data_IF_500682018777
#
_entry.id   IF_500682018777
#
_cell.length_a   1.000
_cell.length_b   1.000
_cell.length_c   1.000
_cell.angle_alpha   90.00
_cell.angle_beta   90.00
_cell.angle_gamma   90.00
#
_symmetry.space_group_name_H-M   'P 1'
#
loop_
_entity.id
_entity.type
_entity.pdbx_description
1 polymer ?
#
# COMPACT_ATOMS: atom_id res chain seq x y z
N UNK A 1 -0.71 -1.01 6.69
CA UNK A 1 -1.23 -1.50 7.94
C UNK A 1 -0.56 -0.90 9.01
N UNK A 2 1.00 -0.58 9.32
CA UNK A 2 1.13 0.81 10.33
C UNK A 2 0.92 1.65 10.58
N UNK A 3 -0.13 2.16 10.01
CA UNK A 3 -0.55 3.80 9.72
C UNK A 3 -2.01 3.75 10.47
N UNK A 4 -2.34 2.61 10.67
CA UNK A 4 -3.73 2.73 11.45
C UNK A 4 -4.01 2.53 12.93
N UNK A 5 -3.89 3.03 13.87
CA UNK A 5 -4.05 2.40 15.14
C UNK A 5 -5.22 1.36 15.24
N UNK A 6 -5.05 0.59 16.76
CA UNK A 6 -6.13 -0.49 17.05
C UNK A 6 -7.28 0.24 16.91
N UNK A 7 -7.77 1.42 17.54
CA UNK A 7 -8.90 2.05 17.47
C UNK A 7 -10.01 2.08 16.18
N UNK A 8 -8.62 2.31 15.12
CA UNK A 8 -9.52 2.45 13.61
C UNK A 8 -9.45 1.18 13.09
N UNK A 9 -8.66 0.22 13.37
CA UNK A 9 -8.52 -1.15 12.79
C UNK A 9 -10.18 -1.63 13.48
N UNK A 10 -10.69 -1.58 14.78
CA UNK A 10 -11.97 -1.83 15.41
C UNK A 10 -13.06 -1.60 14.67
N UNK A 11 -12.44 -0.19 14.08
CA UNK A 11 -13.80 0.63 13.83
C UNK A 11 -13.82 0.04 12.00
N UNK A 12 -13.15 -0.11 11.58
CA UNK A 12 -12.82 -1.17 10.38
C UNK A 12 -13.72 -1.98 10.04
N UNK A 13 -13.48 -3.13 11.61
CA UNK A 13 -14.17 -4.52 11.92
C UNK A 13 -15.46 -4.31 12.25
N UNK A 14 -16.21 -3.66 12.85
CA UNK A 14 -17.10 -3.11 13.20
C UNK A 14 -18.01 -2.26 11.77
N UNK A 15 -17.61 -2.04 11.11
CA UNK A 15 -18.27 -1.78 9.69
C UNK A 15 -17.77 -3.03 8.71
N UNK A 16 -17.46 -3.88 8.73
CA UNK A 16 -17.58 -4.89 7.93
C UNK A 16 -16.41 -4.37 6.73
N UNK A 17 -15.31 -3.20 7.29
CA UNK A 17 -14.30 -2.90 6.49
C UNK A 17 -13.00 -3.37 6.63
N UNK A 18 -12.61 -4.41 7.53
CA UNK A 18 -11.29 -4.63 7.54
C UNK A 18 -11.27 -5.68 6.75
N UNK A 19 -11.63 -6.78 5.29
CA UNK A 19 -10.84 -7.06 4.93
C UNK A 19 -10.15 -6.04 3.53
N UNK A 20 -11.11 -4.78 3.55
CA UNK A 20 -10.25 -4.10 2.58
C UNK A 20 -8.95 -3.33 3.05
N UNK A 21 -8.30 -4.16 4.24
CA UNK A 21 -7.04 -2.77 5.01
C UNK A 21 -6.45 -4.39 4.94
N UNK A 22 -6.42 -5.75 4.24
CA UNK A 22 -5.70 -6.53 4.06
C UNK A 22 -5.17 -6.64 2.75
N UNK A 23 -3.42 -6.57 3.12
CA UNK A 23 -2.68 -6.83 1.84
C UNK A 23 -3.02 -8.06 1.05
N UNK A 24 -2.83 -7.43 0.02
CA UNK A 24 -3.39 -8.72 -1.55
C UNK A 24 -2.43 -9.87 -1.19
N UNK A 25 -3.34 -10.82 -1.83
CA UNK A 25 -2.60 -12.26 -1.21
C UNK A 25 -0.77 -12.97 -1.54
N UNK A 26 -1.27 -11.85 -2.71
CA UNK A 26 0.31 -12.47 -3.06
C UNK A 26 1.56 -11.45 -1.91
N UNK A 27 1.22 -10.68 -0.95
CA UNK A 27 1.82 -10.16 -0.27
C UNK A 27 1.41 -10.68 1.30
N UNK A 28 1.33 -12.14 1.06
CA UNK A 28 0.56 -12.92 2.32
C UNK A 28 1.41 -12.81 3.50
N UNK A 29 1.21 -12.61 4.68
CA UNK A 29 2.42 -12.69 5.70
C UNK A 29 1.60 -12.99 7.06
N UNK A 30 2.55 -13.86 7.40
CA UNK A 30 1.85 -14.46 8.92
C UNK A 30 1.98 -13.54 10.06
N UNK A 31 2.33 -12.45 9.98
CA UNK A 31 2.68 -11.63 10.79
C UNK A 31 1.03 -10.66 11.22
N UNK A 32 0.47 -10.27 9.93
CA UNK A 32 -0.81 -9.49 9.89
C UNK A 32 -1.88 -10.63 10.08
N UNK A 33 -1.84 -11.94 10.02
CA UNK A 33 -2.69 -12.90 9.65
C UNK A 33 -4.03 -12.88 11.51
N UNK A 34 -3.23 -12.44 12.48
CA UNK A 34 -4.60 -12.30 13.84
C UNK A 34 -5.27 -11.19 13.43
N UNK A 35 -4.64 -10.54 12.75
CA UNK A 35 -5.64 -9.33 13.05
C UNK A 35 -6.93 -10.02 11.64
N UNK A 36 -7.28 -10.23 11.18
CA UNK A 36 -7.79 -10.81 10.00
C UNK A 36 -8.48 -12.18 10.55
N UNK A 37 -8.51 -12.76 11.40
CA UNK A 37 -8.85 -14.08 12.26
C UNK A 37 -10.65 -14.10 12.13
N UNK A 38 -11.17 -12.76 11.95
CA UNK A 38 -12.45 -12.09 12.76
C UNK A 38 -12.79 -12.36 13.88
N UNK A 39 -12.11 -12.02 14.92
CA UNK A 39 -11.88 -11.54 15.79
C UNK A 39 -11.77 -9.78 16.53
N UNK A 40 -12.17 -9.32 17.35
CA UNK A 40 -11.71 -7.55 17.08
C UNK A 40 -10.63 -7.87 17.26
N UNK A 41 -9.62 -6.62 16.14
CA UNK A 41 -8.42 -6.41 16.19
C UNK A 41 -7.62 -6.08 17.40
N UNK A 42 -7.92 -5.33 18.56
CA UNK A 42 -7.64 -5.12 19.54
C UNK A 42 -7.49 -6.02 20.84
N UNK A 43 -8.08 -7.31 20.59
CA UNK A 43 -8.50 -8.43 21.29
C UNK A 43 -7.18 -9.42 21.25
N UNK A 44 -6.74 -9.27 20.08
CA UNK A 44 -5.51 -10.42 19.04
C UNK A 44 -4.44 -10.23 19.56
N UNK A 45 -3.82 -9.31 20.56
CA UNK A 45 -2.29 -8.92 20.80
C UNK A 45 -1.60 -8.34 20.07
N UNK A 46 -1.95 -7.74 18.45
CA UNK A 46 -1.05 -7.52 17.29
C UNK A 46 -0.46 -6.07 17.87
N UNK A 47 0.62 -6.26 17.97
CA UNK A 47 1.81 -5.23 18.15
C UNK A 47 2.15 -4.67 17.43
N UNK A 48 3.05 -3.68 17.80
CA UNK A 48 4.03 -2.47 16.38
C UNK A 48 5.51 -3.35 16.24
N UNK A 49 5.26 -4.48 16.59
CA UNK A 49 7.07 -5.31 16.35
C UNK A 49 6.33 -6.23 15.22
N UNK A 50 5.08 -6.88 14.84
CA UNK A 50 4.00 -7.56 14.28
C UNK A 50 3.88 -6.78 13.11
N UNK A 51 3.24 -5.61 13.45
CA UNK A 51 2.98 -4.32 12.34
C UNK A 51 4.15 -4.32 11.50
N UNK A 52 5.74 -3.71 12.06
CA UNK A 52 7.02 -3.91 11.56
C UNK A 52 7.20 -4.89 10.70
N UNK A 53 7.29 -6.16 10.91
CA UNK A 53 7.61 -7.00 10.44
C UNK A 53 6.35 -7.24 9.19
N UNK A 54 6.15 -7.18 9.32
CA UNK A 54 4.73 -7.48 8.27
C UNK A 54 4.75 -6.22 6.97
N UNK A 55 5.12 -4.54 7.83
CA UNK A 55 5.28 -3.46 6.68
C UNK A 55 6.35 -3.69 6.14
N UNK A 56 7.82 -4.66 6.55
CA UNK A 56 8.60 -4.61 5.80
C UNK A 56 8.52 -6.16 5.00
N UNK A 57 7.73 -6.69 5.07
CA UNK A 57 7.47 -7.62 4.50
C UNK A 57 6.93 -7.55 3.36
N UNK A 58 5.41 -6.68 3.53
CA UNK A 58 5.08 -6.24 1.82
C UNK A 58 6.16 -5.49 1.29
N UNK A 59 7.00 -4.70 2.03
CA UNK A 59 7.81 -3.77 1.09
C UNK A 59 8.81 -4.27 0.30
N UNK A 60 9.25 -5.90 0.91
CA UNK A 60 10.20 -6.51 0.05
C UNK A 60 9.14 -7.24 -1.17
N UNK A 61 8.00 -7.69 -0.74
CA UNK A 61 7.43 -7.73 -2.16
C UNK A 61 7.27 -6.66 -2.92
N UNK A 62 7.30 -5.55 -3.15
CA UNK A 62 6.58 -4.35 -3.18
C UNK A 62 7.84 -4.08 -4.56
N UNK A 63 9.12 -3.87 -3.64
CA UNK A 63 10.43 -3.90 -3.88
C UNK A 63 11.11 -4.47 -5.63
N UNK A 64 10.60 -6.20 -5.21
CA UNK A 64 10.52 -7.00 -6.41
C UNK A 64 9.86 -6.93 -7.36
N UNK A 65 8.54 -6.59 -6.89
CA UNK A 65 7.32 -6.22 -7.90
C UNK A 65 7.43 -5.02 -8.76
N UNK A 66 8.66 -3.93 -8.54
CA UNK A 66 8.76 -2.87 -9.31
C UNK A 66 9.12 -2.18 -9.98
N UNK A 67 9.41 -3.34 -11.11
CA UNK A 67 10.16 -3.85 -11.99
C UNK A 67 9.02 -4.96 -13.34
N UNK A 68 8.60 -4.25 -14.46
CA UNK A 68 7.81 -4.99 -15.74
C UNK A 68 8.82 -5.56 -16.63
N UNK A 69 8.39 -6.03 -17.65
CA UNK A 69 9.19 -6.35 -18.44
C UNK A 69 9.20 -5.18 -19.65
N UNK A 70 8.49 -4.07 -19.53
CA UNK A 70 9.00 -2.77 -20.07
C UNK A 70 8.84 -1.32 -19.74
N UNK A 71 9.63 -0.58 -19.76
CA UNK A 71 9.75 1.01 -18.96
C UNK A 71 7.92 1.72 -18.74
N UNK A 72 7.31 1.70 -19.84
CA UNK A 72 6.06 1.73 -20.12
C UNK A 72 5.24 1.26 -19.17
N UNK A 73 5.37 -0.54 -19.41
CA UNK A 73 4.62 -1.02 -18.15
C UNK A 73 4.98 -0.92 -16.64
N UNK A 74 5.89 -0.88 -16.76
CA UNK A 74 6.26 -0.04 -15.19
C UNK A 74 5.59 1.20 -14.83
N UNK A 75 5.87 1.70 -15.58
CA UNK A 75 5.02 3.33 -15.40
C UNK A 75 3.76 3.11 -15.08
N UNK A 76 2.91 2.45 -16.08
CA UNK A 76 1.80 1.91 -15.74
C UNK A 76 1.35 1.42 -14.90
N UNK A 77 1.93 0.18 -14.23
CA UNK A 77 2.41 -0.20 -13.30
C UNK A 77 1.80 0.88 -11.86
N UNK A 78 3.00 1.53 -11.93
CA UNK A 78 3.24 2.02 -10.55
C UNK A 78 1.92 3.84 -10.35
N UNK A 79 1.50 4.21 -11.92
CA UNK A 79 0.41 5.23 -11.77
C UNK A 79 -1.01 4.59 -11.36
N UNK A 80 -1.24 3.04 -11.77
CA UNK A 80 -2.67 2.27 -10.85
C UNK A 80 -2.18 1.56 -9.58
N UNK A 81 -0.65 1.61 -9.02
CA UNK A 81 -1.10 1.45 -7.64
C UNK A 81 -1.17 2.79 -6.59
N UNK A 82 -0.83 4.33 -7.37
CA UNK A 82 -0.37 5.44 -7.18
C UNK A 82 -3.13 5.22 -6.68
N UNK A 83 -3.61 4.72 -8.13
CA UNK A 83 -4.97 5.42 -8.32
C UNK A 83 -5.80 4.48 -6.92
N UNK A 84 -5.70 3.05 -7.51
CA UNK A 84 -5.98 2.36 -5.98
C UNK A 84 -5.75 2.44 -4.20
N UNK A 85 -4.59 2.95 -4.38
CA UNK A 85 -3.94 3.65 -3.12
C UNK A 85 -5.03 4.82 -2.89
N UNK A 86 -4.70 5.68 -3.63
CA UNK A 86 -5.87 6.71 -3.12
C UNK A 86 -7.36 6.57 -3.05
N UNK A 87 -7.57 5.62 -4.12
CA UNK A 87 -9.12 5.41 -4.15
C UNK A 87 -9.39 4.33 -2.37
N UNK A 88 -8.90 3.48 -1.90
CA UNK A 88 -8.73 3.34 -0.86
C UNK A 88 -8.31 4.11 0.59
N UNK A 89 -7.60 4.83 0.20
CA UNK A 89 -7.50 6.26 1.48
C UNK A 89 -8.65 6.88 1.86
N UNK A 90 -9.40 7.22 0.74
CA UNK A 90 -10.46 7.97 0.49
C UNK A 90 -11.68 7.26 0.75
N UNK A 91 -11.91 5.88 0.62
CA UNK A 91 -12.86 4.88 0.48
C UNK A 91 -12.91 5.05 2.53
N UNK A 92 -11.44 4.15 2.73
CA UNK A 92 -11.51 4.30 4.39
C UNK A 92 -11.58 5.95 5.22
N UNK A 93 -11.61 6.75 4.40
CA UNK A 93 -11.35 8.29 5.56
C UNK A 93 -13.38 8.86 5.37
N UNK A 94 -14.02 8.49 4.34
CA UNK A 94 -14.77 8.49 3.68
C UNK A 94 -16.01 7.74 5.19
N UNK A 95 -15.29 6.71 5.94
CA UNK A 95 -15.97 5.92 6.69
C UNK A 95 -15.48 6.16 7.99
N UNK A 96 -14.59 7.07 8.46
CA UNK A 96 -14.16 7.48 9.71
C UNK A 96 -12.98 6.66 10.07
N UNK A 97 -12.36 5.84 8.72
CA UNK A 97 -10.98 4.97 9.01
C UNK A 97 -9.70 5.52 8.80
N UNK A 98 -9.38 6.74 9.91
CA UNK A 98 -8.41 7.55 9.90
C UNK A 98 -6.59 7.27 10.14
N UNK A 99 -6.16 7.50 9.60
CA UNK A 99 -4.61 7.28 9.85
C UNK A 99 -4.05 8.32 10.61
N UNK A 100 -4.51 9.32 10.93
CA UNK A 100 -4.39 10.47 12.78
C UNK A 100 -2.76 10.48 11.72
N UNK A 101 -2.52 10.82 10.89
CA UNK A 101 -1.24 11.93 10.51
C UNK A 101 -0.01 10.69 10.16
N UNK A 102 -0.57 9.86 10.13
CA UNK A 102 0.41 8.52 10.20
C UNK A 102 -0.02 8.01 8.38
N UNK A 103 -0.99 8.46 7.41
CA UNK A 103 -1.17 7.96 6.27
C UNK A 103 -0.76 8.81 5.31
N UNK A 104 -0.81 8.19 3.80
CA UNK A 104 0.10 8.21 2.83
C UNK A 104 -0.96 9.42 1.97
N UNK A 105 -1.99 10.47 2.25
CA UNK A 105 -3.00 10.85 1.69
C UNK A 105 -2.03 12.26 0.57
N UNK A 106 -1.18 13.06 1.49
CA UNK A 106 -1.02 13.90 0.97
C UNK A 106 0.14 14.04 -0.50
N UNK A 107 1.01 12.09 -0.21
CA UNK A 107 2.28 11.98 -1.09
C UNK A 107 1.59 11.45 -2.51
N UNK A 108 0.12 11.60 -2.81
CA UNK A 108 0.12 11.23 -4.44
C UNK A 108 0.18 11.43 -5.66
N UNK A 109 -0.29 12.92 -5.24
CA UNK A 109 0.40 14.09 -6.26
C UNK A 109 1.72 14.15 -6.25
N UNK A 110 2.33 14.50 -4.98
CA UNK A 110 3.60 14.93 -5.41
C UNK A 110 4.31 13.28 -6.10
N UNK A 111 4.27 12.04 -5.79
CA UNK A 111 4.53 10.95 -6.45
C UNK A 111 3.67 11.21 -7.89
N UNK A 112 2.58 11.53 -8.28
CA UNK A 112 2.45 11.48 -10.06
C UNK A 112 2.99 12.29 -10.61
N UNK A 113 3.32 13.95 -9.65
CA UNK A 113 4.53 14.50 -10.58
C UNK A 113 5.69 14.60 -10.77
N UNK A 114 6.31 13.40 -9.75
CA UNK A 114 7.21 13.29 -10.21
C UNK A 114 7.70 11.82 -11.04
N UNK A 115 6.55 11.05 -11.32
CA UNK A 115 6.34 10.20 -12.67
C UNK A 115 6.72 11.10 -13.82
N UNK A 116 5.39 12.01 -13.94
CA UNK A 116 5.87 12.79 -15.02
C UNK A 116 6.64 13.09 -15.79
N UNK A 117 7.33 14.15 -14.59
CA UNK A 117 8.87 14.12 -15.04
C UNK A 117 9.80 13.51 -15.13
N UNK A 118 9.69 12.00 -14.38
CA UNK A 118 10.68 11.14 -14.77
C UNK A 118 10.55 10.54 -16.58
N UNK A 119 9.10 10.26 -16.37
CA UNK A 119 8.94 9.98 -18.01
C UNK A 119 9.53 11.07 -18.75
N UNK A 120 9.19 11.92 -18.71
CA UNK A 120 9.73 13.51 -19.90
C UNK A 120 10.88 13.74 -19.73
N UNK A 121 11.97 13.21 -18.89
CA UNK A 121 13.14 13.29 -18.72
C UNK A 121 14.00 12.51 -19.23
N UNK A 122 13.56 11.04 -18.48
CA UNK A 122 14.39 9.87 -18.45
C UNK A 122 13.19 8.95 -19.83
N UNK A 123 12.10 9.02 -19.82
CA UNK A 123 11.79 8.26 -21.08
C UNK A 123 12.07 7.33 -21.96
N UNK A 124 12.61 8.39 -23.18
CA UNK A 124 13.34 8.16 -24.13
C UNK A 124 14.60 7.04 -23.99
N UNK A 125 15.51 7.52 -23.05
CA UNK A 125 17.00 6.63 -22.80
C UNK A 125 16.15 5.09 -22.39
N UNK A 126 15.26 5.32 -20.99
CA UNK A 126 15.10 4.03 -20.53
C UNK A 126 14.15 3.19 -21.54
N UNK A 127 13.22 3.64 -21.85
CA UNK A 127 12.87 2.72 -23.79
C UNK A 127 13.85 2.01 -24.25
N UNK A 128 14.72 2.39 -24.53
CA UNK A 128 15.31 2.04 -25.24
C UNK A 128 16.53 1.15 -24.68
N UNK A 129 16.83 1.26 -23.67
CA UNK A 129 17.87 0.71 -22.75
C UNK A 129 17.33 -0.57 -21.48
N UNK A 130 16.06 -0.46 -21.42
CA UNK A 130 15.40 -1.15 -20.33
C UNK A 130 15.74 -2.87 -20.41
N UNK A 131 15.99 -3.37 -21.47
CA UNK A 131 15.90 -4.83 -21.71
C UNK A 131 17.58 -4.89 -20.89
N UNK A 132 18.09 -4.44 -20.84
CA UNK A 132 19.93 -4.36 -20.51
C UNK A 132 19.73 -4.05 -19.29
N UNK A 133 18.76 -3.69 -18.18
CA UNK A 133 18.73 -3.30 -17.02
C UNK A 133 18.12 -4.45 -16.15
#
# INVERSE_FOLDING_TARGET
>A
MSEFKAVFLDAAWQQGLLANLEAPTEYSSPYAAPLFAGVQPSSTGFGEREAFRHYLHCLRHQARQARRATFDETLAHHRQLLDSGEQLVTLLSSRGVLSQGRGFGEIFDVVRSALTMFEATRGPTLRRAWGRL
#
